data_IF_015507761579
#
_entry.id   IF_015507761579
#
_cell.length_a   1.000
_cell.length_b   1.000
_cell.length_c   1.000
_cell.angle_alpha   90.00
_cell.angle_beta   90.00
_cell.angle_gamma   90.00
#
_symmetry.space_group_name_H-M   'P 1'
#
loop_
_entity.id
_entity.type
_entity.pdbx_description
1 polymer ?
#
# COMPACT_ATOMS: atom_id res chain seq x y z
N UNK A 1 12.47 -112.21 -4.59
CA UNK A 1 13.36 -111.23 -3.95
C UNK A 1 13.45 -110.33 -4.01
N UNK A 2 13.52 -110.05 -6.07
CA UNK A 2 13.32 -108.44 -6.53
C UNK A 2 12.03 -107.76 -6.12
N UNK A 3 10.76 -108.44 -5.83
CA UNK A 3 9.77 -107.23 -5.62
C UNK A 3 9.39 -106.60 -4.15
N UNK A 4 10.21 -107.07 -3.37
CA UNK A 4 10.31 -106.83 -1.87
C UNK A 4 11.03 -105.31 -2.10
N UNK A 5 12.48 -105.59 -2.81
CA UNK A 5 13.33 -104.57 -2.87
C UNK A 5 13.11 -102.87 -3.34
N UNK A 6 11.83 -103.48 -4.35
CA UNK A 6 11.83 -102.39 -4.85
C UNK A 6 10.72 -101.06 -4.19
N UNK A 7 10.03 -102.15 -3.49
CA UNK A 7 8.77 -101.40 -2.31
C UNK A 7 9.32 -100.73 -1.23
N UNK A 8 10.65 -101.14 -0.63
CA UNK A 8 11.35 -100.63 0.19
C UNK A 8 12.07 -99.12 -0.51
N UNK A 9 12.67 -99.42 -1.62
CA UNK A 9 12.92 -98.13 -2.24
C UNK A 9 11.86 -96.93 -2.44
N UNK A 10 10.43 -97.45 -3.02
CA UNK A 10 9.58 -96.60 -3.07
C UNK A 10 9.01 -95.77 -1.86
N UNK A 11 9.21 -96.60 -0.31
CA UNK A 11 8.86 -96.38 0.65
C UNK A 11 9.92 -95.03 1.00
N UNK A 12 11.80 -95.41 1.03
CA UNK A 12 11.83 -94.46 1.33
C UNK A 12 12.21 -93.27 0.56
N UNK A 13 11.99 -93.41 -0.12
CA UNK A 13 11.47 -92.08 -1.94
C UNK A 13 10.73 -91.48 -0.83
N UNK A 14 9.69 -91.79 -0.88
CA UNK A 14 8.76 -90.76 0.15
C UNK A 14 8.32 -90.67 1.19
N UNK A 15 9.63 -91.19 2.13
CA UNK A 15 9.72 -89.97 3.42
C UNK A 15 10.32 -89.45 2.79
N UNK A 16 11.15 -89.00 2.03
CA UNK A 16 12.30 -87.98 1.52
C UNK A 16 11.85 -86.92 0.51
N UNK A 17 10.48 -87.19 0.35
CA UNK A 17 9.64 -86.06 0.21
C UNK A 17 8.44 -85.44 0.85
N UNK A 18 8.83 -84.97 1.65
CA UNK A 18 8.17 -84.30 3.05
C UNK A 18 8.41 -83.10 2.53
N UNK A 19 7.79 -82.34 1.64
CA UNK A 19 7.75 -80.74 1.03
C UNK A 19 7.45 -80.09 2.15
N UNK A 20 8.54 -78.92 2.37
CA UNK A 20 8.57 -78.27 3.27
C UNK A 20 7.50 -77.36 3.66
N UNK A 21 6.49 -77.64 4.78
CA UNK A 21 5.06 -76.98 5.06
C UNK A 21 5.65 -75.62 4.54
N UNK A 22 4.34 -75.06 3.80
CA UNK A 22 4.99 -73.43 3.54
C UNK A 22 5.36 -72.24 4.09
N UNK A 23 6.37 -71.79 3.74
CA UNK A 23 6.86 -70.48 4.55
C UNK A 23 5.50 -69.63 4.12
N UNK A 24 4.90 -69.33 5.15
CA UNK A 24 3.78 -68.16 4.87
C UNK A 24 4.65 -66.91 5.04
N UNK A 25 4.87 -66.56 3.34
CA UNK A 25 5.36 -65.15 2.75
C UNK A 25 4.44 -64.13 3.67
N UNK A 26 4.47 -63.73 5.12
CA UNK A 26 4.18 -62.64 5.51
C UNK A 26 4.26 -61.31 4.31
N UNK A 27 3.09 -61.05 3.28
CA UNK A 27 3.21 -59.62 2.63
C UNK A 27 3.65 -59.08 3.44
N UNK A 28 4.90 -58.49 3.59
CA UNK A 28 5.46 -57.33 3.78
C UNK A 28 5.15 -55.88 3.36
N UNK A 29 4.01 -55.87 2.40
CA UNK A 29 3.59 -54.99 1.79
C UNK A 29 2.39 -54.31 2.54
N UNK A 30 1.70 -54.87 3.63
CA UNK A 30 0.65 -54.70 4.01
C UNK A 30 1.25 -53.67 5.35
N UNK A 31 2.55 -53.80 5.78
CA UNK A 31 3.07 -53.03 7.02
C UNK A 31 3.88 -51.54 5.96
N UNK A 32 3.81 -51.16 5.26
CA UNK A 32 3.96 -50.29 4.27
C UNK A 32 3.30 -49.26 4.04
N UNK A 33 2.53 -49.51 4.40
CA UNK A 33 1.14 -49.02 4.02
C UNK A 33 1.34 -48.31 5.51
N UNK A 34 0.65 -49.01 6.35
CA UNK A 34 0.19 -48.21 7.72
C UNK A 34 1.68 -47.40 8.13
N UNK A 35 3.12 -47.72 8.02
CA UNK A 35 3.63 -46.70 8.18
C UNK A 35 3.51 -45.81 7.14
N UNK A 36 2.75 -45.53 5.91
CA UNK A 36 2.66 -44.62 5.52
C UNK A 36 1.71 -43.60 5.84
N UNK A 37 0.60 -44.27 6.45
CA UNK A 37 -0.79 -44.06 7.15
C UNK A 37 -0.42 -43.17 8.29
N UNK A 38 0.20 -43.06 8.95
CA UNK A 38 1.01 -43.01 10.22
C UNK A 38 1.79 -41.71 9.88
N UNK A 39 2.24 -41.89 9.25
CA UNK A 39 3.64 -40.36 8.63
C UNK A 39 2.77 -39.56 8.34
N UNK A 40 1.39 -39.61 7.73
CA UNK A 40 0.34 -39.07 7.00
C UNK A 40 -0.78 -37.92 8.08
N UNK A 41 -1.27 -38.73 9.10
CA UNK A 41 -1.10 -38.69 10.36
C UNK A 41 -0.78 -37.81 11.10
N UNK A 42 0.32 -37.79 11.51
CA UNK A 42 0.99 -37.34 12.04
C UNK A 42 1.52 -35.65 11.49
N UNK A 43 2.01 -35.86 10.15
CA UNK A 43 1.83 -34.39 9.21
C UNK A 43 0.59 -33.58 9.29
N UNK A 44 -0.85 -34.36 9.21
CA UNK A 44 -1.81 -33.59 9.25
C UNK A 44 -2.14 -32.99 10.62
N UNK A 45 -1.85 -34.04 12.14
CA UNK A 45 -1.72 -33.36 13.22
C UNK A 45 -0.72 -32.57 13.05
N UNK A 46 0.36 -32.57 13.05
CA UNK A 46 1.35 -31.72 13.22
C UNK A 46 1.58 -29.70 12.51
N UNK A 47 0.68 -29.90 10.89
CA UNK A 47 0.40 -29.21 10.74
C UNK A 47 -1.18 -28.26 11.41
N UNK A 48 -2.29 -29.42 11.87
CA UNK A 48 -3.60 -28.99 12.33
C UNK A 48 -2.91 -27.99 13.78
N UNK A 49 -1.73 -28.62 14.42
CA UNK A 49 -1.24 -28.31 15.76
C UNK A 49 -0.45 -26.78 15.66
N UNK A 50 0.07 -26.65 14.29
CA UNK A 50 0.82 -25.65 13.94
C UNK A 50 -0.02 -24.42 13.38
N UNK A 51 -1.44 -24.70 12.89
CA UNK A 51 -2.35 -23.75 12.54
C UNK A 51 -3.04 -23.38 13.85
N UNK A 52 -3.20 -24.00 15.19
CA UNK A 52 -3.44 -23.42 16.21
C UNK A 52 -2.90 -23.07 16.93
N UNK A 53 -1.59 -22.52 16.76
CA UNK A 53 -0.78 -21.81 17.21
C UNK A 53 -0.78 -20.52 16.48
N UNK A 54 -1.13 -19.87 15.21
CA UNK A 54 -1.27 -18.83 14.27
C UNK A 54 -2.24 -18.45 15.13
N UNK A 55 -1.77 -17.11 15.70
CA UNK A 55 -2.81 -16.45 16.78
C UNK A 55 -3.34 -15.26 15.31
N UNK A 56 -4.54 -15.33 15.75
CA UNK A 56 -4.91 -14.15 14.05
C UNK A 56 -4.44 -12.56 14.44
N UNK A 57 -3.79 -12.57 13.32
CA UNK A 57 -2.71 -10.83 13.70
C UNK A 57 -4.19 -9.85 13.85
N UNK A 58 -4.29 -9.19 14.74
CA UNK A 58 -5.28 -7.85 14.86
C UNK A 58 -4.85 -7.24 14.51
N UNK A 59 -6.03 -6.29 13.69
CA UNK A 59 -5.68 -5.10 12.60
C UNK A 59 -6.13 -4.04 13.18
N UNK A 60 -5.41 -2.67 13.46
CA UNK A 60 -5.78 -1.55 14.00
C UNK A 60 -6.46 -0.60 12.89
N UNK A 61 -6.69 -0.45 13.05
CA UNK A 61 -7.87 1.28 11.68
C UNK A 61 -7.52 2.41 11.98
N UNK A 62 -7.31 3.18 11.49
CA UNK A 62 -7.13 4.38 11.85
C UNK A 62 -8.10 5.16 10.30
N UNK A 63 -8.88 6.29 11.16
CA UNK A 63 -9.46 6.72 9.74
C UNK A 63 -9.95 8.28 10.07
N UNK A 64 -9.90 9.34 9.32
CA UNK A 64 -9.84 10.35 9.05
C UNK A 64 -11.22 11.03 8.31
N UNK A 65 -12.59 10.98 9.18
CA UNK A 65 -13.83 11.06 8.74
C UNK A 65 -13.96 12.41 8.08
N UNK A 66 -14.07 13.12 8.72
CA UNK A 66 -14.19 14.95 8.36
C UNK A 66 -12.96 15.86 8.24
N UNK A 67 -12.06 15.64 8.82
CA UNK A 67 -11.03 16.38 9.07
C UNK A 67 -9.77 15.52 8.91
N UNK A 68 -9.00 16.39 8.33
CA UNK A 68 -7.66 15.92 8.41
C UNK A 68 -7.29 15.55 10.12
N UNK A 69 -6.12 13.99 9.84
CA UNK A 69 -5.64 13.23 11.25
C UNK A 69 -4.34 13.31 10.57
N UNK A 70 -3.44 13.84 11.53
CA UNK A 70 -2.13 13.20 11.89
C UNK A 70 -1.81 12.07 12.85
N UNK A 71 -1.19 11.51 12.65
CA UNK A 71 -0.10 10.66 14.03
C UNK A 71 0.74 9.51 13.47
N UNK A 72 1.44 9.03 14.33
CA UNK A 72 2.75 8.08 14.39
C UNK A 72 2.20 7.02 14.64
N UNK A 73 3.14 6.55 13.33
CA UNK A 73 3.11 4.99 13.45
C UNK A 73 4.16 4.28 14.57
N UNK A 74 4.12 3.02 15.11
CA UNK A 74 5.01 2.99 15.90
C UNK A 74 6.53 2.73 15.33
N UNK A 75 6.93 2.78 14.26
CA UNK A 75 8.26 3.29 14.13
C UNK A 75 8.85 4.50 13.78
N UNK A 76 7.97 5.53 14.11
CA UNK A 76 8.10 6.80 14.00
C UNK A 76 7.69 7.08 12.66
N UNK A 77 7.25 6.60 12.41
CA UNK A 77 7.21 7.04 10.39
C UNK A 77 5.07 8.44 10.72
N UNK A 78 5.49 9.34 10.48
CA UNK A 78 4.61 10.34 10.72
C UNK A 78 3.49 9.87 9.09
N UNK A 79 2.23 9.63 9.59
CA UNK A 79 0.61 9.89 8.46
C UNK A 79 0.16 11.13 8.66
N UNK A 80 -0.19 11.58 7.75
CA UNK A 80 -1.00 12.99 7.52
C UNK A 80 -1.93 12.15 6.48
N UNK A 81 -3.52 11.42 6.83
CA UNK A 81 -4.73 11.49 6.40
C UNK A 81 -5.39 12.16 5.82
N UNK A 82 -5.79 12.16 5.00
CA UNK A 82 -7.15 13.30 3.94
C UNK A 82 -8.33 12.97 4.47
N UNK A 83 -9.41 13.55 4.71
CA UNK A 83 -11.11 13.69 4.80
C UNK A 83 -11.23 12.40 3.66
N UNK A 84 -12.08 11.88 4.79
CA UNK A 84 -12.23 10.32 3.89
C UNK A 84 -11.40 8.85 3.75
N UNK A 85 -10.05 9.30 4.47
CA UNK A 85 -9.50 8.05 4.61
C UNK A 85 -9.19 7.47 5.34
N UNK A 86 -9.04 6.02 5.19
CA UNK A 86 -8.49 4.85 6.00
C UNK A 86 -7.33 4.47 5.78
N UNK A 87 -6.11 4.15 7.16
CA UNK A 87 -5.28 3.43 6.98
C UNK A 87 -5.78 2.06 8.08
N UNK A 88 -4.85 0.96 7.65
CA UNK A 88 -5.07 0.05 8.55
C UNK A 88 -3.63 -0.81 8.57
N UNK A 89 -3.26 -1.02 9.92
CA UNK A 89 -2.21 -2.00 9.66
C UNK A 89 -1.82 -3.17 10.94
N UNK A 90 -1.21 -3.57 11.02
CA UNK A 90 -1.25 -4.93 12.02
C UNK A 90 -0.85 -4.79 13.41
N UNK A 91 -1.23 -4.95 14.45
CA UNK A 91 -1.00 -5.19 15.60
C UNK A 91 0.57 -5.15 16.11
N UNK A 92 1.67 -6.61 15.23
CA UNK A 92 2.54 -6.85 14.94
C UNK A 92 3.89 -6.17 14.08
N UNK A 93 3.06 -4.81 13.63
CA UNK A 93 3.61 -4.02 12.60
C UNK A 93 5.21 -3.27 12.92
N UNK A 94 5.71 -3.66 12.46
CA UNK A 94 7.43 -2.79 12.88
C UNK A 94 8.06 -3.60 13.43
N UNK A 95 7.83 -5.13 13.92
CA UNK A 95 8.26 -6.46 14.29
C UNK A 95 9.21 -7.04 13.16
N UNK A 96 8.71 -7.19 11.90
CA UNK A 96 9.47 -7.95 10.92
C UNK A 96 8.98 -6.82 9.52
N UNK A 97 7.48 -6.66 9.31
CA UNK A 97 6.99 -6.03 8.36
C UNK A 97 6.76 -4.46 8.73
N UNK A 98 6.83 -3.99 7.93
CA UNK A 98 6.22 -2.50 7.91
C UNK A 98 5.26 -1.71 7.09
N UNK A 99 3.91 -3.23 7.50
CA UNK A 99 2.93 -2.76 5.83
C UNK A 99 1.93 -2.31 6.53
N UNK A 100 1.28 -1.25 5.57
CA UNK A 100 -0.06 -0.71 5.63
C UNK A 100 -0.51 -0.53 4.50
N UNK A 101 -1.83 -1.01 4.83
CA UNK A 101 -3.16 -0.97 3.66
C UNK A 101 -3.81 0.61 3.68
N UNK A 102 -3.98 1.29 2.57
CA UNK A 102 -4.44 2.66 2.19
C UNK A 102 -5.83 2.64 1.38
N UNK A 103 -6.86 3.37 1.71
CA UNK A 103 -7.96 3.68 1.29
C UNK A 103 -8.32 5.16 1.15
N UNK A 104 -8.11 6.37 0.33
CA UNK A 104 -8.30 7.17 0.35
C UNK A 104 -6.54 8.11 0.10
N UNK A 105 -6.58 9.04 0.48
CA UNK A 105 -5.15 9.92 0.35
C UNK A 105 -4.56 10.02 1.61
N UNK A 106 -3.27 9.75 1.62
CA UNK A 106 -2.51 10.05 2.65
C UNK A 106 -1.28 10.40 2.26
N UNK A 107 -0.04 11.72 2.87
CA UNK A 107 0.99 11.88 3.05
C UNK A 107 1.91 11.00 4.22
N UNK A 108 2.87 10.13 3.68
CA UNK A 108 3.90 9.61 4.74
C UNK A 108 5.06 10.44 4.56
N UNK A 109 5.39 10.45 6.15
CA UNK A 109 6.81 10.92 6.11
C UNK A 109 7.47 9.39 7.19
N UNK A 110 7.73 8.72 6.07
CA UNK A 110 8.75 7.24 6.50
C UNK A 110 9.82 7.44 7.32
N UNK A 111 9.90 7.15 8.25
CA UNK A 111 10.99 6.65 9.13
C UNK A 111 12.26 5.94 8.68
N UNK A 112 13.47 6.22 8.25
CA UNK A 112 14.57 5.61 7.40
C UNK A 112 14.62 4.11 8.09
N UNK A 113 14.59 3.56 7.58
CA UNK A 113 15.29 2.26 7.81
C UNK A 113 15.20 1.12 6.89
N UNK A 114 16.77 0.69 6.55
CA UNK A 114 17.04 0.01 5.19
C UNK A 114 17.01 -1.69 4.80
N UNK A 115 16.83 -2.07 6.88
CA UNK A 115 16.59 -2.80 6.54
C UNK A 115 14.85 -3.77 6.55
N UNK A 116 14.41 -3.21 7.36
CA UNK A 116 12.58 -3.41 6.46
C UNK A 116 12.41 -2.45 6.11
N UNK A 117 11.73 -2.27 4.39
CA UNK A 117 11.33 -1.66 3.69
C UNK A 117 9.83 -1.62 4.09
N UNK A 118 9.14 -0.08 4.21
CA UNK A 118 7.99 0.43 4.67
C UNK A 118 6.74 0.00 3.15
N UNK A 119 5.89 -0.71 3.21
CA UNK A 119 4.71 -0.87 2.67
C UNK A 119 3.31 -0.11 2.21
N UNK A 120 3.14 0.43 1.87
CA UNK A 120 1.56 0.80 1.32
C UNK A 120 1.25 0.02 0.31
N UNK A 121 0.42 -0.96 1.06
CA UNK A 121 -1.10 -1.38 -0.54
C UNK A 121 -2.30 -0.58 -0.59
N UNK A 122 -2.24 -0.80 -1.59
CA UNK A 122 -4.16 -0.15 -1.76
C UNK A 122 -4.93 -0.86 -2.74
N UNK A 123 -5.61 -0.86 -3.20
CA UNK A 123 -6.80 -1.91 -4.06
C UNK A 123 -6.16 -1.41 -5.42
N UNK A 124 -5.18 -0.73 -5.89
CA UNK A 124 -4.93 -0.60 -7.36
C UNK A 124 -3.48 -1.07 -7.62
N UNK A 125 -2.11 -0.49 -6.74
CA UNK A 125 -1.20 0.32 -6.56
C UNK A 125 -0.81 -0.38 -5.42
N UNK A 126 0.75 -0.84 -5.17
CA UNK A 126 1.54 -1.16 -3.90
C UNK A 126 3.21 -0.05 -4.53
N UNK A 127 3.32 0.41 -3.06
CA UNK A 127 4.76 1.08 -3.30
C UNK A 127 5.57 0.44 -1.59
N UNK A 128 6.70 0.49 -2.23
CA UNK A 128 8.12 0.27 -1.27
C UNK A 128 8.87 1.34 -1.42
N UNK A 129 9.60 1.83 0.08
CA UNK A 129 10.59 2.86 0.45
C UNK A 129 10.75 2.39 1.65
N UNK A 130 12.29 2.93 1.62
CA UNK A 130 13.14 2.40 2.66
C UNK A 130 13.33 4.31 3.74
N UNK A 131 12.75 5.19 3.12
CA UNK A 131 12.75 6.47 3.68
C UNK A 131 12.23 7.44 3.28
N UNK A 132 11.45 7.84 2.83
CA UNK A 132 11.01 8.54 2.09
C UNK A 132 9.38 9.05 2.37
N UNK A 133 9.84 10.90 1.51
CA UNK A 133 8.28 11.39 1.83
C UNK A 133 7.67 11.38 0.52
N UNK A 134 6.51 10.91 0.46
CA UNK A 134 5.78 10.95 -0.45
C UNK A 134 3.93 10.89 -0.37
N UNK A 135 3.44 11.74 -1.22
CA UNK A 135 2.15 11.32 -1.35
C UNK A 135 1.08 10.22 -2.10
N UNK A 136 -0.37 9.47 -1.33
CA UNK A 136 -0.22 8.23 -2.23
C UNK A 136 -1.93 8.84 -2.24
N UNK A 137 -2.93 9.12 -3.87
CA UNK A 137 -3.81 9.03 -3.54
C UNK A 137 -4.63 7.81 -4.37
N UNK A 138 -5.58 7.36 -3.79
CA UNK A 138 -6.57 6.09 -4.51
C UNK A 138 -8.05 6.66 -4.81
N UNK A 139 -8.08 7.27 -6.20
CA UNK A 139 -9.61 7.94 -6.42
C UNK A 139 -9.94 6.71 -7.05
N UNK A 140 -11.37 6.75 -6.82
CA UNK A 140 -12.97 6.11 -7.12
C UNK A 140 -12.66 4.70 -7.60
N UNK A 141 -11.44 4.11 -6.96
CA UNK A 141 -11.41 2.41 -7.48
C UNK A 141 -10.58 2.32 -8.87
N UNK A 142 -10.04 3.28 -9.49
CA UNK A 142 -10.45 2.92 -11.17
C UNK A 142 -8.53 4.05 -11.22
N UNK A 143 -8.21 4.84 -10.08
CA UNK A 143 -7.30 5.25 -10.59
C UNK A 143 -6.29 5.74 -9.01
N UNK A 144 -4.84 5.26 -9.41
CA UNK A 144 -3.97 5.84 -8.39
C UNK A 144 -3.05 6.71 -8.76
N UNK A 145 -2.31 7.54 -7.91
CA UNK A 145 -1.56 8.55 -7.81
C UNK A 145 -0.54 8.46 -6.50
N UNK A 146 0.76 8.73 -7.26
CA UNK A 146 2.06 8.41 -6.11
C UNK A 146 2.91 10.23 -6.71
N UNK A 147 3.26 10.78 -5.33
CA UNK A 147 3.81 11.76 -6.14
C UNK A 147 5.27 11.85 -4.65
N UNK A 148 6.50 12.06 -5.10
CA UNK A 148 7.34 11.54 -4.26
C UNK A 148 7.74 13.27 -3.96
N UNK A 149 8.22 13.86 -2.80
CA UNK A 149 8.56 14.35 -2.61
C UNK A 149 10.02 14.76 -2.33
N UNK A 150 10.58 13.54 -1.49
CA UNK A 150 12.14 13.46 -1.02
C UNK A 150 12.27 11.64 -1.37
N UNK A 151 13.73 11.59 -1.56
CA UNK A 151 13.84 10.26 -1.09
C UNK A 151 13.50 9.33 -2.65
N UNK A 152 13.24 7.77 -2.51
CA UNK A 152 12.57 7.25 -3.59
C UNK A 152 12.10 5.98 -3.34
N UNK A 153 10.85 5.84 -4.21
CA UNK A 153 9.97 5.11 -4.35
C UNK A 153 9.42 4.04 -5.31
N UNK A 154 9.35 3.00 -4.88
CA UNK A 154 9.35 1.87 -6.03
C UNK A 154 7.66 1.81 -6.01
N UNK A 155 6.94 1.72 -7.31
CA UNK A 155 5.49 1.43 -7.19
C UNK A 155 5.32 0.30 -8.19
N UNK A 156 4.66 -0.52 -7.49
CA UNK A 156 3.81 -1.63 -8.29
C UNK A 156 2.81 -1.71 -8.93
N UNK A 157 2.26 -1.49 -9.77
CA UNK A 157 0.57 -1.69 -10.31
C UNK A 157 0.37 -3.40 -9.90
N UNK A 158 -1.21 -3.57 -9.32
CA UNK A 158 -1.42 -4.76 -9.07
C UNK A 158 -1.92 -5.24 -10.24
N UNK A 159 -1.66 -6.28 -11.02
CA UNK A 159 -1.89 -7.19 -12.12
C UNK A 159 -2.95 -7.63 -11.99
N UNK A 160 -4.04 -8.22 -12.81
CA UNK A 160 -4.76 -9.42 -12.71
C UNK A 160 -3.82 -10.51 -12.88
N UNK A 161 -4.65 -12.02 -12.05
CA UNK A 161 -3.91 -13.04 -11.91
C UNK A 161 -3.07 -13.66 -13.34
N UNK A 162 -1.94 -13.98 -13.31
CA UNK A 162 -0.87 -13.86 -14.19
C UNK A 162 -0.42 -13.18 -14.84
N UNK A 163 -0.26 -11.63 -14.76
CA UNK A 163 0.32 -10.52 -15.27
C UNK A 163 1.31 -10.02 -14.43
N UNK A 164 2.42 -10.12 -14.72
CA UNK A 164 3.84 -9.05 -13.90
C UNK A 164 3.09 -8.18 -13.60
N UNK A 165 2.69 -6.96 -12.83
CA UNK A 165 2.49 -5.62 -12.75
C UNK A 165 3.38 -5.05 -12.68
N UNK A 166 3.22 -3.55 -13.89
CA UNK A 166 3.81 -2.82 -14.40
C UNK A 166 4.40 -2.27 -12.95
N UNK A 167 6.26 -2.40 -12.85
CA UNK A 167 6.70 -1.67 -12.35
C UNK A 167 7.04 -0.08 -12.44
N UNK A 168 7.32 1.21 -11.39
CA UNK A 168 8.30 1.92 -12.04
C UNK A 168 9.00 2.27 -10.62
N UNK A 169 10.27 3.04 -10.85
CA UNK A 169 11.28 3.76 -9.61
C UNK A 169 11.16 5.29 -9.79
N UNK A 170 10.22 5.88 -8.95
CA UNK A 170 9.92 7.17 -8.58
C UNK A 170 11.39 7.85 -8.16
N UNK A 171 11.99 8.86 -8.05
CA UNK A 171 12.89 10.17 -7.51
C UNK A 171 11.89 11.10 -6.97
N UNK A 172 12.49 12.01 -6.45
CA UNK A 172 12.23 12.96 -5.89
C UNK A 172 11.18 14.07 -7.10
N UNK A 173 10.31 14.97 -6.50
CA UNK A 173 9.67 15.61 -7.92
C UNK A 173 9.45 14.93 -9.04
N UNK A 174 8.50 13.40 -9.02
CA UNK A 174 7.98 12.67 -9.87
C UNK A 174 7.14 12.15 -8.86
N UNK A 175 5.97 12.27 -9.95
CA UNK A 175 5.16 11.13 -9.78
C UNK A 175 4.38 9.93 -10.77
N UNK A 176 3.76 8.89 -10.52
CA UNK A 176 3.36 7.54 -11.19
C UNK A 176 1.58 7.79 -10.95
N UNK A 177 1.29 7.71 -12.45
CA UNK A 177 -0.09 7.27 -12.06
C UNK A 177 -0.65 6.26 -12.77
N UNK A 178 -1.52 5.43 -12.09
CA UNK A 178 -2.08 4.23 -12.71
C UNK A 178 -3.46 4.26 -12.63
N UNK A 179 -3.81 4.21 -13.59
CA UNK A 179 -5.35 4.13 -14.12
C UNK A 179 -5.84 2.42 -14.69
N UNK A 180 -6.81 1.72 -13.95
CA UNK A 180 -7.36 0.55 -14.00
C UNK A 180 -7.98 0.42 -15.61
N UNK A 181 -8.17 1.31 -16.01
CA UNK A 181 -9.45 1.39 -16.99
C UNK A 181 -8.38 0.99 -18.47
N UNK A 182 -7.36 1.51 -18.33
CA UNK A 182 -6.33 1.48 -19.29
C UNK A 182 -5.04 0.34 -19.16
N UNK A 183 -4.84 0.02 -17.72
CA UNK A 183 -3.55 -0.75 -16.94
C UNK A 183 -2.35 -0.11 -17.37
N UNK A 184 -2.49 0.68 -17.43
CA UNK A 184 -1.29 2.29 -17.71
C UNK A 184 -0.70 2.21 -16.33
N UNK A 185 0.71 2.37 -16.45
CA UNK A 185 1.45 3.20 -14.95
C UNK A 185 2.32 3.94 -15.98
N UNK A 186 2.11 5.15 -15.52
CA UNK A 186 3.15 5.68 -16.48
C UNK A 186 3.99 7.10 -15.29
N UNK A 187 4.67 7.97 -15.44
CA UNK A 187 5.81 8.80 -15.04
C UNK A 187 5.26 9.83 -15.42
N UNK A 188 5.37 11.03 -14.74
CA UNK A 188 5.81 12.06 -14.83
C UNK A 188 6.31 12.86 -14.38
N UNK A 189 6.61 14.39 -14.27
CA UNK A 189 6.94 15.48 -13.72
C UNK A 189 6.07 16.10 -13.31
N UNK A 190 6.65 16.05 -11.82
CA UNK A 190 5.43 16.36 -10.18
C UNK A 190 6.19 17.52 -9.98
N UNK A 191 6.65 18.18 -9.95
CA UNK A 191 7.85 19.72 -8.96
C UNK A 191 6.41 20.36 -8.85
N UNK A 192 5.69 20.57 -9.33
CA UNK A 192 4.23 21.41 -8.72
C UNK A 192 3.75 20.84 -7.37
N UNK A 193 3.09 19.71 -7.75
CA UNK A 193 3.13 18.75 -6.38
C UNK A 193 3.65 18.49 -5.71
N UNK A 194 4.74 18.44 -6.01
CA UNK A 194 5.75 17.89 -4.64
C UNK A 194 5.89 19.03 -3.89
N UNK A 195 6.46 20.14 -4.24
CA UNK A 195 6.54 21.72 -3.66
C UNK A 195 5.43 21.46 -2.87
N UNK A 196 3.63 21.69 -3.57
CA UNK A 196 1.91 22.02 -3.30
C UNK A 196 2.38 20.39 -1.83
N UNK A 197 2.67 19.38 -1.75
CA UNK A 197 2.46 18.78 -0.50
C UNK A 197 3.87 19.21 0.37
N UNK A 198 5.17 19.03 -0.04
CA UNK A 198 5.68 19.84 0.83
C UNK A 198 5.46 20.99 1.89
N UNK A 199 5.27 21.76 1.40
CA UNK A 199 4.60 22.83 1.89
C UNK A 199 3.23 23.03 2.65
N UNK A 200 2.23 21.75 1.97
CA UNK A 200 0.83 21.68 2.95
C UNK A 200 1.52 20.67 4.17
N UNK A 201 2.54 19.76 4.08
CA UNK A 201 2.88 18.70 5.38
C UNK A 201 3.89 20.36 6.47
N UNK A 202 4.47 21.21 6.03
CA UNK A 202 4.88 22.45 6.71
C UNK A 202 3.95 23.65 7.58
N UNK A 203 2.76 23.30 7.09
CA UNK A 203 1.42 23.97 7.73
C UNK A 203 0.98 25.52 7.37
N UNK A 204 2.43 25.52 6.05
CA UNK A 204 2.19 26.78 5.18
C UNK A 204 2.37 27.04 3.57
N UNK A 205 1.81 27.84 3.14
CA UNK A 205 2.43 28.17 1.76
C UNK A 205 3.58 29.10 1.69
N UNK A 206 4.42 29.25 1.10
CA UNK A 206 5.48 30.04 0.84
C UNK A 206 5.56 30.57 -0.67
N UNK A 207 5.34 31.80 -1.27
CA UNK A 207 5.03 31.67 -2.37
C UNK A 207 6.56 33.06 -2.30
N UNK A 208 7.21 33.17 -3.71
CA UNK A 208 8.21 34.10 -3.77
C UNK A 208 8.22 34.30 -5.51
N UNK A 209 7.41 35.26 -6.01
CA UNK A 209 7.06 35.64 -7.23
C UNK A 209 5.88 34.62 -8.40
N UNK A 210 5.50 33.86 -7.61
CA UNK A 210 4.44 32.84 -8.13
C UNK A 210 3.52 33.70 -8.88
N UNK A 211 2.76 32.95 -10.07
CA UNK A 211 1.71 34.00 -10.47
C UNK A 211 0.60 33.58 -9.30
N UNK A 212 -0.23 34.77 -9.54
CA UNK A 212 -1.40 34.20 -8.75
C UNK A 212 -2.38 33.57 -8.74
N UNK A 213 -2.30 32.80 -10.59
CA UNK A 213 -3.43 32.25 -10.38
C UNK A 213 -2.88 30.82 -10.13
N UNK A 214 -1.44 30.35 -9.60
CA UNK A 214 -1.11 28.82 -9.08
C UNK A 214 -1.48 28.91 -7.70
N UNK A 215 -1.47 30.35 -6.89
CA UNK A 215 -0.91 30.46 -5.69
C UNK A 215 -3.31 30.47 -4.74
N UNK A 216 -3.74 30.87 -5.67
CA UNK A 216 -5.20 30.46 -5.74
C UNK A 216 -5.31 29.02 -6.09
N UNK A 217 -5.36 28.71 -7.12
CA UNK A 217 -5.05 26.89 -7.11
C UNK A 217 -4.92 26.43 -6.43
N UNK A 218 -3.52 26.38 -5.24
CA UNK A 218 -3.33 25.79 -4.32
C UNK A 218 -3.86 25.77 -3.49
N UNK A 219 -4.39 27.02 -3.01
CA UNK A 219 -5.47 27.50 -1.90
C UNK A 219 -7.03 26.45 -2.32
N UNK A 220 -7.59 26.77 -3.54
CA UNK A 220 -9.09 25.50 -4.40
C UNK A 220 -8.82 24.49 -3.26
N UNK A 221 -7.03 23.46 -3.69
CA UNK A 221 -6.91 22.36 -3.44
C UNK A 221 -6.93 21.88 -2.38
N UNK A 222 -6.05 23.15 -1.64
CA UNK A 222 -5.95 22.72 -0.25
C UNK A 222 -7.71 22.65 0.93
N UNK A 223 -8.01 23.74 0.86
CA UNK A 223 -9.37 24.25 1.48
C UNK A 223 -10.64 23.28 0.88
N UNK A 224 -10.31 22.79 -0.49
CA UNK A 224 -11.53 22.44 -1.20
C UNK A 224 -12.74 23.28 -1.47
N UNK A 225 -11.98 24.52 -2.04
CA UNK A 225 -13.37 25.78 -1.92
C UNK A 225 -12.85 26.30 -3.64
N UNK A 226 -13.98 27.05 -4.29
CA UNK A 226 -14.15 27.29 -5.40
C UNK A 226 -13.50 29.28 -5.28
N UNK A 227 -12.79 29.50 -6.05
CA UNK A 227 -12.13 31.13 -5.89
C UNK A 227 -11.63 31.46 -7.02
N UNK A 228 -12.22 32.11 -7.52
CA UNK A 228 -12.59 33.10 -8.85
C UNK A 228 -11.59 34.17 -9.13
N UNK A 229 -10.80 34.57 -10.00
CA UNK A 229 -10.16 35.99 -9.76
C UNK A 229 -10.16 36.53 -10.86
N UNK A 230 -10.33 38.37 -11.17
CA UNK A 230 -10.42 38.78 -12.09
C UNK A 230 -9.69 38.72 -12.96
N UNK A 231 -9.39 38.41 -14.10
CA UNK A 231 -8.16 38.23 -15.49
C UNK A 231 -7.07 39.28 -15.32
N UNK A 232 -7.42 40.79 -14.98
CA UNK A 232 -6.30 41.53 -14.87
C UNK A 232 -5.31 41.14 -13.87
N UNK A 233 -5.67 40.33 -12.71
CA UNK A 233 -4.80 40.37 -11.75
C UNK A 233 -3.99 38.65 -11.89
N UNK A 234 -4.46 37.78 -12.75
CA UNK A 234 -4.07 36.46 -12.44
C UNK A 234 -2.95 36.18 -13.02
N UNK A 235 -1.91 37.18 -13.25
CA UNK A 235 -0.58 36.63 -13.59
C UNK A 235 0.28 37.76 -12.83
N UNK A 236 -0.03 38.22 -11.93
CA UNK A 236 0.13 38.82 -11.21
C UNK A 236 1.32 38.50 -9.79
N UNK A 237 2.53 38.96 -9.89
CA UNK A 237 3.46 37.76 -8.79
C UNK A 237 3.18 38.40 -7.86
N UNK A 238 2.83 37.32 -7.11
CA UNK A 238 2.51 37.05 -5.17
C UNK A 238 3.88 36.61 -4.43
N UNK A 239 4.22 37.42 -3.57
CA UNK A 239 5.21 37.23 -2.43
C UNK A 239 4.58 37.45 -1.42
N UNK A 240 4.75 35.70 -0.97
CA UNK A 240 4.21 36.05 0.77
C UNK A 240 3.95 34.80 1.12
N UNK A 241 3.86 34.59 2.60
CA UNK A 241 3.68 33.47 3.77
C UNK A 241 2.20 33.32 3.91
N UNK A 242 1.28 32.28 3.50
CA UNK A 242 0.30 32.07 3.86
C UNK A 242 0.20 30.90 4.68
N UNK A 243 -0.07 31.23 5.83
CA UNK A 243 -0.45 30.08 7.39
C UNK A 243 -1.92 29.61 6.75
N UNK A 244 -1.39 28.16 6.40
CA UNK A 244 -2.81 27.17 6.32
C UNK A 244 -3.40 26.55 7.29
N UNK A 245 -3.17 27.19 8.20
CA UNK A 245 -3.84 26.25 9.53
C UNK A 245 -5.18 27.64 9.69
N UNK A 246 -4.78 28.99 9.31
CA UNK A 246 -5.90 29.59 9.54
C UNK A 246 -6.76 29.22 8.70
N UNK A 247 -8.15 29.85 8.86
CA UNK A 247 -9.43 30.02 7.79
C UNK A 247 -8.85 30.32 6.34
N UNK A 248 -9.84 30.20 5.37
CA UNK A 248 -9.55 30.51 3.89
C UNK A 248 -9.79 31.61 3.90
N UNK A 249 -10.67 32.42 4.62
CA UNK A 249 -10.61 33.76 4.53
C UNK A 249 -9.64 35.04 5.21
N UNK A 250 -9.18 34.54 6.21
CA UNK A 250 -7.61 34.85 6.45
C UNK A 250 -6.87 35.12 5.46
N UNK A 251 -6.96 33.71 4.86
CA UNK A 251 -5.64 33.65 3.45
C UNK A 251 -5.85 34.47 2.32
N UNK A 252 -7.35 34.55 1.85
CA UNK A 252 -7.98 35.57 0.97
C UNK A 252 -7.44 37.13 0.95
N UNK A 253 -8.02 37.18 2.72
CA UNK A 253 -7.81 38.62 3.04
C UNK A 253 -6.37 39.46 2.58
N UNK A 254 -5.26 38.25 3.36
CA UNK A 254 -3.94 38.75 2.86
C UNK A 254 -3.62 38.97 1.32
N UNK A 255 -4.29 38.31 0.43
CA UNK A 255 -3.80 37.98 -0.71
C UNK A 255 -4.45 39.59 -1.24
N UNK A 256 -5.43 39.72 -0.77
CA UNK A 256 -6.46 40.77 -1.67
C UNK A 256 -5.88 42.35 -0.94
N UNK A 257 -5.16 42.20 0.24
CA UNK A 257 -4.91 43.52 1.08
C UNK A 257 -3.61 43.70 -0.51
N UNK A 258 -2.80 42.78 -0.33
CA UNK A 258 -1.63 42.70 -1.27
C UNK A 258 -1.66 43.75 -2.56
N UNK A 259 -2.61 43.82 -3.05
CA UNK A 259 -3.56 43.25 -4.80
C UNK A 259 -4.39 45.10 -4.68
N UNK A 260 -4.46 45.48 -3.36
CA UNK A 260 -5.43 46.38 -3.13
C UNK A 260 -6.83 45.76 -4.47
N UNK A 261 -7.47 44.67 -3.84
CA UNK A 261 -8.38 44.10 -4.35
C UNK A 261 -9.53 43.96 -3.03
N UNK A 262 -10.50 43.10 -3.82
CA UNK A 262 -12.02 43.36 -2.83
C UNK A 262 -11.98 41.39 -2.88
N UNK A 263 -12.86 40.75 -2.06
CA UNK A 263 -13.29 39.47 -2.27
C UNK A 263 -14.77 39.41 -1.68
N UNK A 264 -15.53 38.97 -2.51
CA UNK A 264 -16.74 38.77 -2.69
C UNK A 264 -17.32 37.51 -2.60
N UNK A 265 -17.92 37.17 -1.48
CA UNK A 265 -18.41 35.81 -1.16
C UNK A 265 -19.83 35.46 -2.10
N UNK A 266 -19.87 34.11 -3.17
CA UNK A 266 -20.96 34.03 -3.41
C UNK A 266 -22.01 33.61 -2.83
N UNK A 267 -23.32 33.95 -3.23
CA UNK A 267 -24.54 33.97 -2.49
C UNK A 267 -25.08 32.61 -1.59
N UNK A 268 -24.06 31.47 -2.04
CA UNK A 268 -23.88 30.44 -1.70
C UNK A 268 -23.20 30.05 -0.63
N UNK A 269 -22.40 30.81 -0.54
CA UNK A 269 -21.81 30.78 0.65
C UNK A 269 -20.06 30.15 0.53
N UNK A 270 -20.35 29.42 -0.60
CA UNK A 270 -19.59 28.38 -1.13
C UNK A 270 -18.10 28.82 -1.91
N UNK A 271 -18.02 29.51 -2.77
CA UNK A 271 -17.20 30.36 -3.48
C UNK A 271 -16.81 31.84 -2.98
N UNK A 272 -15.81 32.23 -3.84
CA UNK A 272 -14.88 33.15 -3.36
C UNK A 272 -14.90 33.85 -4.94
N UNK A 273 -14.74 35.46 -4.61
CA UNK A 273 -14.29 36.15 -6.01
C UNK A 273 -13.19 36.87 -5.57
N UNK A 274 -12.12 36.97 -6.13
CA UNK A 274 -11.04 37.89 -5.72
C UNK A 274 -11.35 39.44 -6.93
N UNK A 275 -12.08 40.39 -7.05
CA UNK A 275 -12.22 41.15 -7.66
C UNK A 275 -11.35 42.49 -7.84
N UNK A 276 -11.14 43.28 -8.84
CA UNK A 276 -10.69 44.35 -8.94
C UNK A 276 -9.05 43.90 -8.85
N UNK A 277 -8.46 45.39 -8.20
CA UNK A 277 -7.07 45.40 -7.98
C UNK A 277 -5.87 45.37 -9.14
N UNK A 278 -4.52 45.73 -8.84
CA UNK A 278 -3.64 45.45 -9.74
C UNK A 278 -2.57 44.97 -9.47
N UNK A 279 -1.62 44.64 -9.82
CA UNK A 279 -0.39 44.47 -9.98
C UNK A 279 0.40 45.43 -9.71
N UNK A 280 1.44 45.20 -8.32
CA UNK A 280 2.37 46.23 -7.61
C UNK A 280 3.41 46.05 -8.39
#
# INVERSE_FOLDING_TARGET
MEREHSARILEQIHQRISLPKGAVVRSMWFSRWKVAAAAIIILVAGAGILSLFRKPVKQLLVTAEKQRKTFTLPDGTIVYLEPGTTIQYATSYGKEERNVTLTGEALFKVEKDDAHPFIVASSLISTRVLGTSFNMEVRNSSEAKVVVLNGMVQVEAKGEENQQGKELILTANKSAVYNKDTHLLEMSDATDDARFYSQKQQGRFVYDGEELIKVVNDLQRYYNAEIRLDKRIQHCAFYGDVNIVDDLEKALDLIAVSLNAKINKDKNGNGYMIAGGNCQ
#
